data_IF_834518235722
#
_entry.id   IF_834518235722
#
_cell.length_a   1.000
_cell.length_b   1.000
_cell.length_c   1.000
_cell.angle_alpha   90.00
_cell.angle_beta   90.00
_cell.angle_gamma   90.00
#
_symmetry.space_group_name_H-M   'P 1'
#
loop_
_entity.id
_entity.type
_entity.pdbx_description
1 polymer ?
#
# COMPACT_ATOMS: atom_id res chain seq x y z
N UNK A 1 11.24 -36.82 -1.26
CA UNK A 1 10.06 -35.91 -2.30
C UNK A 1 9.55 -34.97 -0.55
N UNK A 2 10.06 -33.23 -0.36
CA UNK A 2 9.27 -32.80 0.09
C UNK A 2 8.00 -32.99 -0.31
N UNK A 3 7.22 -33.35 0.47
CA UNK A 3 5.61 -32.70 0.24
C UNK A 3 4.98 -31.69 -0.12
N UNK A 4 4.13 -30.92 -1.08
CA UNK A 4 4.17 -29.62 -0.98
C UNK A 4 3.45 -28.92 0.39
N UNK A 5 2.73 -30.09 1.11
CA UNK A 5 2.23 -29.75 2.47
C UNK A 5 3.04 -29.10 2.88
N UNK A 6 4.54 -29.72 3.85
CA UNK A 6 5.44 -29.30 4.28
C UNK A 6 5.58 -28.08 3.86
N UNK A 7 5.75 -27.71 2.44
CA UNK A 7 6.43 -27.00 1.54
C UNK A 7 6.04 -25.43 1.99
N UNK A 8 4.42 -25.85 2.35
CA UNK A 8 3.54 -24.68 2.41
C UNK A 8 3.82 -24.16 3.77
N UNK A 9 3.54 -25.08 4.92
CA UNK A 9 3.64 -25.01 6.41
C UNK A 9 5.02 -24.17 6.13
N UNK A 10 6.08 -24.28 5.99
CA UNK A 10 7.48 -23.91 5.87
C UNK A 10 7.60 -22.74 6.03
N UNK A 11 6.76 -22.19 4.26
CA UNK A 11 6.82 -21.08 3.96
C UNK A 11 5.82 -19.87 4.63
N UNK A 12 4.74 -20.32 5.23
CA UNK A 12 3.71 -20.02 6.41
C UNK A 12 4.74 -19.84 7.69
N UNK A 13 5.45 -20.61 8.08
CA UNK A 13 6.05 -20.44 9.32
C UNK A 13 7.16 -18.99 8.86
N UNK A 14 7.52 -19.23 8.03
CA UNK A 14 8.73 -18.57 7.46
C UNK A 14 8.02 -16.75 7.56
N UNK A 15 6.81 -16.76 6.87
CA UNK A 15 6.37 -15.56 6.58
C UNK A 15 5.40 -15.11 8.09
N UNK A 16 4.75 -15.67 8.65
CA UNK A 16 4.29 -15.33 10.41
C UNK A 16 5.66 -14.92 11.24
N UNK A 17 6.68 -15.93 11.06
CA UNK A 17 7.80 -15.23 11.60
C UNK A 17 8.80 -14.06 11.14
N UNK A 18 8.58 -13.60 10.25
CA UNK A 18 9.01 -12.68 9.41
C UNK A 18 7.89 -11.79 9.89
N UNK A 19 6.81 -11.26 9.43
CA UNK A 19 5.53 -10.40 9.79
C UNK A 19 5.28 -10.23 11.16
N UNK A 20 5.62 -11.41 12.46
CA UNK A 20 5.60 -10.94 13.73
C UNK A 20 6.67 -10.36 14.31
N UNK A 21 8.47 -10.34 13.74
CA UNK A 21 9.13 -10.29 14.47
C UNK A 21 9.12 -8.42 13.55
N UNK A 22 9.05 -8.50 12.27
CA UNK A 22 9.52 -7.09 11.61
C UNK A 22 8.30 -6.40 12.49
N UNK A 23 7.24 -6.65 12.61
CA UNK A 23 5.67 -6.11 12.97
C UNK A 23 6.25 -5.60 14.90
N UNK A 24 6.95 -6.08 15.59
CA UNK A 24 7.95 -6.00 16.57
C UNK A 24 8.75 -4.89 16.83
N UNK A 25 9.61 -5.13 16.09
CA UNK A 25 10.59 -4.49 16.22
C UNK A 25 10.89 -3.27 15.17
N UNK A 26 10.36 -3.01 13.98
CA UNK A 26 10.55 -2.16 12.92
C UNK A 26 9.05 -1.03 13.22
N UNK A 27 8.44 -1.27 13.29
CA UNK A 27 7.41 -0.56 13.70
C UNK A 27 7.62 0.92 14.72
N UNK A 28 8.36 0.94 14.95
CA UNK A 28 8.98 2.06 16.18
C UNK A 28 9.64 3.03 15.94
N UNK A 29 11.30 2.64 14.39
CA UNK A 29 11.68 3.29 14.35
C UNK A 29 11.97 4.00 12.83
N UNK A 30 11.03 3.43 12.13
CA UNK A 30 11.30 4.13 10.70
C UNK A 30 10.12 4.35 10.23
N UNK A 31 9.82 5.67 9.21
CA UNK A 31 8.73 6.54 8.52
C UNK A 31 8.43 5.33 7.44
N UNK A 32 9.25 4.19 7.37
CA UNK A 32 9.37 3.06 5.73
C UNK A 32 8.10 2.11 6.82
N UNK A 33 7.81 2.38 7.81
CA UNK A 33 6.70 1.43 8.07
C UNK A 33 5.74 0.64 7.86
N UNK A 34 4.82 1.56 7.12
CA UNK A 34 3.80 1.71 6.01
C UNK A 34 3.86 0.78 5.34
N UNK A 35 5.33 1.13 4.58
CA UNK A 35 5.71 0.13 3.15
C UNK A 35 5.83 -1.12 3.81
N UNK A 36 6.59 -1.47 4.55
CA UNK A 36 6.75 -2.72 5.06
C UNK A 36 5.86 -3.45 5.87
N UNK A 37 4.85 -3.23 6.96
CA UNK A 37 3.76 -3.35 7.27
C UNK A 37 2.69 -3.73 5.89
N UNK A 38 2.74 -2.83 4.70
CA UNK A 38 2.00 -3.19 3.88
C UNK A 38 2.66 -4.51 3.03
N UNK A 39 3.85 -4.64 2.59
CA UNK A 39 4.30 -5.47 2.47
C UNK A 39 3.88 -7.07 3.18
N UNK A 40 4.33 -7.08 4.18
CA UNK A 40 3.96 -7.99 4.96
C UNK A 40 2.28 -8.65 4.59
N UNK A 41 1.78 -7.63 4.73
CA UNK A 41 -0.20 -7.56 4.68
C UNK A 41 -0.62 -8.44 3.48
N UNK A 42 0.69 -8.10 2.12
CA UNK A 42 0.17 -8.47 0.77
C UNK A 42 0.32 -10.13 0.77
N UNK A 43 1.79 -10.27 1.52
CA UNK A 43 2.32 -12.05 1.44
C UNK A 43 1.59 -13.01 1.42
N UNK A 44 0.01 -13.43 1.98
CA UNK A 44 -0.96 -13.95 2.03
C UNK A 44 -1.42 -14.01 0.81
N UNK A 45 -1.62 -13.16 0.08
CA UNK A 45 -2.30 -13.38 -1.50
C UNK A 45 -1.49 -13.81 -2.56
N UNK A 46 -0.18 -14.07 -2.33
CA UNK A 46 0.71 -14.84 -3.00
C UNK A 46 0.91 -16.04 -2.72
N UNK A 47 0.77 -16.11 -1.49
CA UNK A 47 1.06 -17.66 -0.62
C UNK A 47 -0.65 -18.34 -1.37
N UNK A 48 -1.52 -17.77 -1.02
CA UNK A 48 -3.02 -18.49 -1.30
C UNK A 48 -3.01 -18.77 -3.31
N UNK A 49 -2.77 -17.78 -3.44
CA UNK A 49 -2.19 -18.28 -5.42
C UNK A 49 -1.34 -19.01 -5.55
N UNK A 50 -0.55 -19.30 -5.05
CA UNK A 50 0.48 -20.25 -5.35
C UNK A 50 -0.04 -21.96 -4.37
N UNK A 51 -0.72 -21.43 -3.04
CA UNK A 51 -1.31 -22.86 -2.67
C UNK A 51 -2.48 -23.60 -3.54
N UNK A 52 -3.37 -22.28 -4.70
CA UNK A 52 -4.16 -23.29 -5.08
C UNK A 52 -3.40 -23.59 -6.20
N UNK A 53 -2.70 -22.77 -6.80
CA UNK A 53 -2.40 -22.99 -8.05
C UNK A 53 -1.49 -24.35 -8.31
N UNK A 54 -0.35 -23.77 -7.27
CA UNK A 54 0.59 -25.21 -6.86
C UNK A 54 1.62 -24.31 -7.41
N UNK A 55 1.48 -23.32 -8.01
CA UNK A 55 2.72 -22.65 -8.97
C UNK A 55 2.16 -20.75 -8.75
N UNK A 56 3.98 -20.30 -8.76
CA UNK A 56 3.75 -18.67 -8.45
C UNK A 56 3.31 -18.63 -10.09
N UNK A 57 2.28 -18.21 -10.06
CA UNK A 57 1.46 -17.83 -11.32
C UNK A 57 0.97 -15.83 -11.50
N UNK A 58 1.16 -15.37 -12.48
CA UNK A 58 1.38 -13.76 -12.62
C UNK A 58 0.07 -12.87 -12.09
N UNK A 59 -0.94 -13.61 -12.07
CA UNK A 59 -2.44 -12.86 -11.21
C UNK A 59 -1.95 -12.70 -9.53
N UNK A 60 -1.87 -13.64 -8.82
CA UNK A 60 -1.61 -13.48 -7.46
C UNK A 60 -0.03 -11.94 -7.27
N UNK A 61 0.22 -12.41 -8.13
CA UNK A 61 1.88 -11.24 -7.96
C UNK A 61 1.41 -9.92 -8.51
N UNK A 62 0.41 -9.68 -9.43
CA UNK A 62 -0.41 -8.42 -9.78
C UNK A 62 -1.20 -8.17 -8.58
N UNK A 63 -1.82 -8.48 -8.20
CA UNK A 63 -3.02 -8.65 -6.96
C UNK A 63 -2.06 -7.93 -5.48
N UNK A 64 -0.82 -9.03 -5.28
CA UNK A 64 0.11 -8.37 -4.17
C UNK A 64 0.77 -7.01 -4.54
N UNK A 65 0.47 -6.71 -5.78
CA UNK A 65 1.11 -5.18 -6.04
C UNK A 65 0.28 -3.98 -5.95
N UNK A 66 -1.23 -4.52 -6.59
CA UNK A 66 -2.44 -3.57 -6.30
C UNK A 66 -2.72 -3.12 -4.83
N UNK A 67 -2.73 -4.43 -3.86
CA UNK A 67 -2.66 -4.23 -2.28
C UNK A 67 -1.68 -3.66 -1.60
N UNK A 68 -0.24 -3.70 -2.31
CA UNK A 68 0.95 -3.14 -1.76
C UNK A 68 0.87 -1.18 -2.14
N UNK A 69 0.12 -1.22 -3.32
CA UNK A 69 0.82 0.30 -3.80
C UNK A 69 -0.55 0.85 -3.14
N UNK A 70 -1.64 0.39 -2.80
CA UNK A 70 -3.27 0.94 -2.83
C UNK A 70 -2.73 1.48 -1.18
N UNK A 71 -1.82 0.43 0.07
CA UNK A 71 -1.78 1.01 1.35
C UNK A 71 -1.48 2.23 1.76
N UNK A 72 -0.10 2.71 1.27
CA UNK A 72 0.51 4.29 1.20
C UNK A 72 -0.60 5.06 0.63
N UNK A 73 -1.07 4.76 -0.62
CA UNK A 73 -2.18 5.59 -0.87
C UNK A 73 -2.98 6.25 -0.35
N UNK A 74 -3.73 5.08 0.45
CA UNK A 74 -4.85 5.10 1.84
C UNK A 74 -4.32 6.07 2.92
N UNK A 75 -3.11 5.48 3.65
CA UNK A 75 -2.79 5.49 4.75
C UNK A 75 -1.94 7.18 5.49
N UNK A 76 -1.59 7.38 4.16
CA UNK A 76 -0.77 8.91 3.85
C UNK A 76 -1.62 9.92 4.12
N UNK A 77 -2.53 9.95 3.59
CA UNK A 77 -3.70 11.25 3.96
C UNK A 77 -4.11 11.00 5.09
N UNK A 78 -4.51 10.22 5.81
CA UNK A 78 -4.64 9.77 7.16
C UNK A 78 -4.11 10.39 8.12
N UNK A 79 -2.63 10.30 7.28
CA UNK A 79 -1.60 10.65 8.77
C UNK A 79 -1.15 12.23 8.32
N UNK A 80 -1.71 12.85 7.66
CA UNK A 80 -1.73 14.29 7.51
C UNK A 80 -2.59 14.59 8.47
N UNK A 81 -3.98 14.39 8.58
CA UNK A 81 -4.52 14.48 9.93
C UNK A 81 -3.98 14.57 11.53
N UNK A 82 -3.35 13.00 11.66
CA UNK A 82 -3.68 13.16 12.96
C UNK A 82 -1.75 14.01 12.99
N UNK A 83 -1.24 14.09 11.94
CA UNK A 83 0.05 14.34 12.48
C UNK A 83 0.59 15.48 14.20
N UNK A 84 -0.58 16.05 14.25
CA UNK A 84 -0.44 16.94 15.64
C UNK A 84 -0.19 15.70 17.10
N UNK A 85 -0.85 14.33 16.71
CA UNK A 85 -1.03 13.57 17.69
C UNK A 85 0.29 12.85 17.29
N UNK A 86 0.51 12.49 16.56
CA UNK A 86 1.82 11.62 16.52
C UNK A 86 3.36 12.68 16.32
N UNK A 87 2.91 13.75 16.21
CA UNK A 87 4.56 14.33 17.06
C UNK A 87 4.67 14.40 18.32
N UNK A 88 3.45 14.89 19.16
CA UNK A 88 3.41 14.82 20.34
C UNK A 88 3.11 13.06 21.20
N UNK A 89 2.85 11.75 20.30
CA UNK A 89 3.50 10.68 20.67
C UNK A 89 4.91 10.11 20.28
N UNK A 90 5.81 11.37 19.54
CA UNK A 90 7.26 11.50 19.09
C UNK A 90 7.53 9.74 17.82
N UNK A 91 6.22 9.89 17.43
CA UNK A 91 6.39 8.52 16.14
C UNK A 91 6.60 9.10 15.21
N UNK A 92 7.83 8.92 14.29
CA UNK A 92 8.42 9.82 12.96
C UNK A 92 7.78 9.09 11.80
N UNK A 93 6.47 9.58 11.61
CA UNK A 93 5.53 9.16 10.58
C UNK A 93 6.20 10.15 9.50
N UNK A 94 5.87 9.88 8.14
CA UNK A 94 6.00 10.76 6.73
C UNK A 94 6.04 12.23 7.03
N UNK A 95 4.40 12.51 7.34
CA UNK A 95 4.38 14.25 7.77
C UNK A 95 4.99 14.97 8.53
N UNK A 96 5.60 14.50 9.47
CA UNK A 96 6.25 14.58 11.15
C UNK A 96 7.74 14.92 10.37
N UNK A 97 8.30 14.19 9.90
CA UNK A 97 9.92 14.20 8.94
C UNK A 97 10.15 15.18 7.69
N UNK A 98 9.27 14.94 6.44
CA UNK A 98 9.30 15.41 5.07
C UNK A 98 8.13 16.66 4.81
N UNK A 99 7.12 16.22 5.85
CA UNK A 99 6.00 17.60 5.73
C UNK A 99 4.98 17.32 4.38
N UNK A 100 4.06 18.35 4.74
CA UNK A 100 2.74 17.57 3.96
C UNK A 100 2.75 17.63 2.74
N UNK A 101 3.19 18.03 1.90
CA UNK A 101 3.07 18.57 0.57
C UNK A 101 4.22 17.25 0.23
N UNK A 102 5.10 16.63 0.40
CA UNK A 102 5.62 15.69 0.02
C UNK A 102 4.86 14.38 0.61
N UNK A 103 4.41 14.04 1.50
CA UNK A 103 3.09 13.28 1.72
C UNK A 103 1.91 13.13 0.41
N UNK A 104 1.41 14.44 0.20
CA UNK A 104 0.23 14.39 -0.93
C UNK A 104 0.93 14.52 -2.13
N UNK A 105 2.20 14.44 -2.42
CA UNK A 105 2.96 13.74 -3.50
C UNK A 105 3.11 12.28 -3.52
N UNK A 106 3.85 12.11 -2.99
CA UNK A 106 3.45 10.60 -2.31
C UNK A 106 1.80 10.17 -2.89
N UNK A 107 1.06 10.44 -2.19
CA UNK A 107 -0.37 9.90 -2.42
C UNK A 107 -0.27 10.01 -3.75
N UNK A 108 -0.52 10.90 -4.37
CA UNK A 108 -0.58 10.99 -6.24
C UNK A 108 -0.23 9.89 -7.00
N UNK A 109 1.48 9.66 -6.61
CA UNK A 109 2.47 8.76 -7.22
C UNK A 109 1.95 7.07 -7.00
N UNK A 110 1.57 7.19 -5.77
CA UNK A 110 1.02 5.62 -5.46
C UNK A 110 0.01 5.13 -5.51
N UNK A 111 -1.12 6.41 -5.90
CA UNK A 111 -2.96 6.42 -6.69
C UNK A 111 -2.48 5.81 -7.98
N UNK A 112 -1.24 6.69 -8.52
CA UNK A 112 -1.18 6.28 -10.58
C UNK A 112 -0.73 4.77 -10.26
N UNK A 113 0.21 4.59 -9.48
CA UNK A 113 1.09 3.19 -9.34
C UNK A 113 0.19 2.23 -9.22
N UNK A 114 -1.25 2.33 -8.15
CA UNK A 114 -2.01 1.48 -8.08
C UNK A 114 -3.08 1.60 -9.12
N UNK A 115 -3.66 2.65 -10.01
CA UNK A 115 -4.15 2.42 -11.40
C UNK A 115 -3.34 1.63 -12.13
N UNK A 116 -2.11 1.65 -12.45
CA UNK A 116 -1.22 0.93 -13.48
C UNK A 116 -1.48 -0.51 -12.98
N UNK A 117 -1.55 -1.01 -11.95
CA UNK A 117 -1.26 -1.98 -11.29
C UNK A 117 -2.44 -3.09 -11.49
N UNK A 118 -3.94 -2.32 -11.49
CA UNK A 118 -5.31 -3.05 -11.18
C UNK A 118 -5.32 -2.41 -12.89
N UNK A 119 -5.22 -1.88 -13.66
CA UNK A 119 -4.87 -2.13 -15.34
C UNK A 119 -4.51 -3.05 -15.83
N UNK A 120 -3.13 -3.32 -15.14
CA UNK A 120 -2.15 -4.65 -15.61
C UNK A 120 -2.92 -5.76 -15.28
N UNK A 121 -3.80 -5.75 -13.78
CA UNK A 121 -4.45 -7.25 -14.19
C UNK A 121 -5.86 -7.26 -15.04
N UNK A 122 -6.02 -6.74 -15.56
CA UNK A 122 -7.03 -7.01 -17.11
C UNK A 122 -6.29 -7.93 -17.94
N UNK A 123 -5.53 -7.53 -18.59
CA UNK A 123 -4.65 -8.70 -19.74
C UNK A 123 -3.70 -9.86 -18.77
N UNK A 124 -3.62 -9.77 -17.56
CA UNK A 124 -3.28 -10.67 -16.65
C UNK A 124 -3.93 -11.96 -15.85
N UNK A 125 -5.25 -11.43 -15.62
CA UNK A 125 -6.26 -12.26 -15.17
C UNK A 125 -7.17 -12.49 -16.35
N UNK A 126 -7.31 -11.91 -17.66
CA UNK A 126 -8.15 -11.89 -18.20
C UNK A 126 -9.71 -11.21 -18.29
N UNK A 127 -9.77 -10.92 -17.34
CA UNK A 127 -10.94 -9.60 -16.84
C UNK A 127 -11.40 -9.21 -17.66
N UNK A 128 -12.68 -9.17 -17.74
CA UNK A 128 -13.33 -8.99 -18.92
C UNK A 128 -13.59 -6.88 -19.03
N UNK A 129 -14.47 -6.89 -20.24
CA UNK A 129 -14.66 -5.50 -20.61
C UNK A 129 -15.14 -4.87 -19.70
N UNK A 130 -16.08 -5.44 -19.06
CA UNK A 130 -16.86 -4.85 -18.05
C UNK A 130 -15.82 -4.08 -16.43
N UNK A 131 -14.95 -5.26 -15.85
CA UNK A 131 -14.11 -5.23 -15.30
C UNK A 131 -13.39 -4.00 -15.59
N UNK A 132 -12.50 -4.16 -16.93
CA UNK A 132 -11.43 -2.45 -16.84
C UNK A 132 -12.42 -1.13 -17.20
N UNK A 133 -13.66 -1.42 -17.61
CA UNK A 133 -14.55 -0.03 -17.43
C UNK A 133 -14.77 0.52 -15.83
N UNK A 134 -14.93 -0.61 -14.86
CA UNK A 134 -15.27 -0.06 -14.00
C UNK A 134 -13.80 0.14 -13.07
N UNK A 135 -12.79 -0.58 -13.06
CA UNK A 135 -11.11 -0.19 -12.94
C UNK A 135 -10.80 2.04 -13.38
N UNK A 136 -11.18 1.67 -14.70
CA UNK A 136 -10.84 3.14 -14.93
C UNK A 136 -11.76 4.28 -14.97
N UNK A 137 -13.01 3.81 -14.54
CA UNK A 137 -13.75 5.23 -13.82
C UNK A 137 -13.61 5.31 -12.18
N UNK A 138 -13.16 4.03 -11.66
CA UNK A 138 -12.88 4.20 -9.95
C UNK A 138 -11.55 4.55 -9.70
N UNK A 139 -10.36 4.48 -10.89
CA UNK A 139 -9.21 5.25 -11.08
C UNK A 139 -9.08 6.34 -11.16
N UNK A 140 -10.19 6.89 -12.27
CA UNK A 140 -10.19 8.48 -12.84
C UNK A 140 -10.74 9.26 -11.39
N UNK A 141 -11.61 8.41 -10.98
CA UNK A 141 -12.24 9.29 -9.34
C UNK A 141 -11.28 9.33 -8.66
N UNK A 142 -10.52 8.18 -7.57
CA UNK A 142 -9.44 8.55 -7.19
C UNK A 142 -8.22 9.71 -7.46
N UNK A 143 -7.94 9.63 -8.44
CA UNK A 143 -6.64 10.26 -8.84
C UNK A 143 -7.37 11.84 -9.04
N UNK A 144 -8.34 11.94 -9.29
CA UNK A 144 -9.08 13.50 -9.10
C UNK A 144 -8.89 13.69 -7.67
N UNK A 145 -9.57 12.88 -6.72
CA UNK A 145 -9.56 13.33 -5.28
C UNK A 145 -8.02 13.73 -4.94
N UNK A 146 -7.07 12.02 -5.00
CA UNK A 146 -5.40 12.76 -4.99
C UNK A 146 -4.76 13.80 -5.49
N UNK A 147 -5.57 14.73 -6.52
CA UNK A 147 -4.54 15.81 -7.03
C UNK A 147 -5.67 17.14 -6.10
N UNK A 148 -6.92 17.05 -6.40
CA UNK A 148 -8.03 17.72 -5.26
C UNK A 148 -6.93 17.78 -3.71
N UNK A 149 -6.27 16.85 -3.54
CA UNK A 149 -5.50 16.88 -2.30
C UNK A 149 -4.25 17.50 -2.13
N UNK A 150 -3.08 17.26 -3.44
CA UNK A 150 -2.12 17.91 -3.81
C UNK A 150 -2.24 19.28 -3.66
N UNK A 151 -3.55 19.97 -4.62
CA UNK A 151 -3.96 21.04 -5.27
C UNK A 151 -3.93 22.02 -3.75
N UNK A 152 -4.78 21.36 -2.97
CA UNK A 152 -4.99 22.05 -1.25
C UNK A 152 -3.68 22.04 -0.27
N UNK A 153 -2.74 21.41 -0.44
CA UNK A 153 -1.48 21.23 0.23
C UNK A 153 -1.09 22.80 0.82
N UNK A 154 -1.24 23.75 -0.11
CA UNK A 154 0.16 24.82 -0.02
C UNK A 154 -1.01 25.47 0.86
N UNK A 155 -2.48 25.46 0.83
CA UNK A 155 -3.22 26.47 1.72
C UNK A 155 -3.23 25.74 2.93
N UNK A 156 -2.79 24.46 3.16
CA UNK A 156 -3.47 24.33 4.47
C UNK A 156 -1.64 24.23 5.04
N UNK A 157 -0.82 24.26 4.39
CA UNK A 157 0.67 24.70 5.01
C UNK A 157 0.67 26.12 5.25
N UNK A 158 -0.06 27.01 4.70
CA UNK A 158 -0.07 28.72 4.72
C UNK A 158 -1.02 28.96 5.94
N UNK A 159 -2.13 27.38 6.22
CA UNK A 159 -2.95 28.24 7.48
C UNK A 159 -2.23 27.55 9.14
N UNK A 160 -1.42 26.58 8.98
CA UNK A 160 -0.46 26.59 9.64
C UNK A 160 0.21 27.02 10.22
N UNK A 161 0.59 27.98 9.68
CA UNK A 161 1.85 29.18 10.12
C UNK A 161 1.10 29.81 10.61
N UNK A 162 -0.22 30.13 11.22
CA UNK A 162 -0.59 31.22 11.34
C UNK A 162 -1.47 30.91 12.30
N UNK A 163 -1.59 29.91 12.99
CA UNK A 163 -1.59 29.28 14.54
C UNK A 163 -0.38 28.96 15.44
#
# INVERSE_FOLDING_TARGET
>A
MINAAAAAVLALAAVLLYVVFYAIVLERRSWQNIIWGGLSGCMPVLIGGAAVTGSLEWAPVVLFLVIFFWTPAYYWPLSIQFRTDYTRAGVPMLPVVAGEIVVDRQVVLYTAATIATTLLLVPVAGTGWFYAGLVAAAGAWFLRDALRLYRRAPSRVRASRLR
#
